data_IF_509153882871
#
_entry.id   IF_509153882871
#
_cell.length_a   1.000
_cell.length_b   1.000
_cell.length_c   1.000
_cell.angle_alpha   90.00
_cell.angle_beta   90.00
_cell.angle_gamma   90.00
#
_symmetry.space_group_name_H-M   'P 1'
#
loop_
_entity.id
_entity.type
_entity.pdbx_description
1 polymer ?
#
# COMPACT_ATOMS: atom_id res chain seq x y z
N UNK A 1 -3.38 -8.89 -10.07
CA UNK A 1 -3.96 -8.33 -9.40
C UNK A 1 -2.79 -8.04 -8.29
N UNK A 2 -2.91 -9.30 -7.50
CA UNK A 2 -1.90 -8.94 -6.47
C UNK A 2 -0.38 -8.76 -7.19
N UNK A 3 0.11 -9.36 -7.80
CA UNK A 3 1.46 -8.78 -8.54
C UNK A 3 0.89 -6.88 -8.96
N UNK A 4 0.29 -6.31 -9.81
CA UNK A 4 -0.05 -5.62 -10.21
C UNK A 4 -0.15 -4.43 -8.81
N UNK A 5 -0.70 -4.87 -7.61
CA UNK A 5 -0.73 -3.88 -6.84
C UNK A 5 0.62 -3.89 -5.88
N UNK A 6 1.24 -4.80 -5.91
CA UNK A 6 2.27 -5.07 -5.39
C UNK A 6 3.19 -3.45 -6.13
N UNK A 7 2.93 -4.33 -7.90
CA UNK A 7 3.92 -2.95 -8.45
C UNK A 7 3.74 -1.58 -8.42
N UNK A 8 2.32 -1.47 -7.83
CA UNK A 8 2.07 -0.08 -7.64
C UNK A 8 1.92 0.20 -6.36
N UNK A 9 2.78 -0.16 -5.27
CA UNK A 9 3.13 0.17 -3.93
C UNK A 9 4.53 0.40 -3.96
N UNK A 10 5.30 -0.58 -5.02
CA UNK A 10 6.45 -0.50 -5.46
C UNK A 10 6.85 0.96 -5.83
N UNK A 11 5.88 1.68 -7.03
CA UNK A 11 6.10 2.88 -7.48
C UNK A 11 6.01 3.63 -6.65
N UNK A 12 4.65 3.75 -5.65
CA UNK A 12 4.23 4.37 -4.91
C UNK A 12 5.40 4.62 -3.48
N UNK A 13 5.97 3.88 -3.10
CA UNK A 13 7.09 4.38 -2.28
C UNK A 13 8.20 4.43 -2.45
N UNK A 14 9.04 4.22 -4.00
CA UNK A 14 9.95 4.84 -4.64
C UNK A 14 9.63 6.61 -4.93
N UNK A 15 7.67 7.05 -5.23
CA UNK A 15 7.33 8.40 -5.71
C UNK A 15 7.28 8.87 -4.14
N UNK A 16 7.26 8.53 -3.12
CA UNK A 16 7.25 9.35 -2.02
C UNK A 16 8.73 9.74 -1.57
N UNK A 17 9.43 8.56 -1.45
CA UNK A 17 11.19 8.89 -1.51
C UNK A 17 11.56 10.16 -2.07
N UNK A 18 10.90 10.01 -3.41
CA UNK A 18 11.73 11.10 -4.20
C UNK A 18 10.87 12.45 -4.00
N UNK A 19 9.32 12.71 -3.56
CA UNK A 19 9.05 13.84 -3.48
C UNK A 19 7.80 13.63 -4.88
N UNK A 20 7.78 13.02 -5.22
CA UNK A 20 6.96 13.23 -6.85
C UNK A 20 5.71 13.24 -6.55
N UNK A 21 5.07 14.45 -6.22
CA UNK A 21 3.84 14.37 -5.96
C UNK A 21 2.79 14.09 -7.18
N UNK A 22 2.75 14.15 -8.04
CA UNK A 22 2.06 13.50 -9.32
C UNK A 22 1.50 11.65 -9.66
N UNK A 23 2.91 11.47 -9.10
CA UNK A 23 3.07 9.86 -9.55
C UNK A 23 2.34 9.50 -8.40
N UNK A 24 2.83 10.30 -6.86
CA UNK A 24 1.81 9.48 -5.44
C UNK A 24 0.60 9.47 -5.94
N UNK A 25 0.00 10.97 -5.93
CA UNK A 25 -1.65 10.82 -6.56
C UNK A 25 -1.88 9.20 -7.29
N UNK A 26 -1.46 9.55 -8.44
CA UNK A 26 -1.54 8.54 -9.35
C UNK A 26 -1.82 6.75 -9.16
N UNK A 27 -0.41 6.35 -8.20
CA UNK A 27 -0.60 4.92 -7.82
C UNK A 27 -1.50 4.90 -6.77
N UNK A 28 -1.96 5.72 -5.64
CA UNK A 28 -2.80 6.28 -4.75
C UNK A 28 -4.03 5.82 -5.10
N UNK A 29 -4.13 6.53 -6.70
CA UNK A 29 -5.67 5.92 -7.17
C UNK A 29 -5.91 4.61 -7.81
N UNK A 30 -5.23 4.27 -8.47
CA UNK A 30 -4.53 2.52 -8.68
C UNK A 30 -4.62 1.63 -7.51
N UNK A 31 -4.11 2.09 -6.53
CA UNK A 31 -4.43 1.05 -5.22
C UNK A 31 -6.07 1.16 -4.84
N UNK A 32 -6.45 2.02 -4.87
CA UNK A 32 -7.92 2.37 -4.38
C UNK A 32 -8.96 1.60 -5.54
N UNK A 33 -8.44 1.70 -6.87
CA UNK A 33 -9.63 0.55 -8.20
C UNK A 33 -9.03 -0.49 -7.27
N UNK A 34 -7.57 -0.92 -7.49
CA UNK A 34 -7.77 -2.55 -7.02
C UNK A 34 -8.10 -2.64 -6.01
N UNK A 35 -8.08 -2.00 -4.60
CA UNK A 35 -9.07 -2.50 -3.57
C UNK A 35 -10.31 -2.90 -3.64
N UNK A 36 -11.05 -1.78 -4.68
CA UNK A 36 -12.45 -2.04 -4.35
C UNK A 36 -13.06 -2.81 -5.66
N UNK A 37 -12.00 -3.34 -6.89
CA UNK A 37 -12.36 -4.54 -7.51
C UNK A 37 -12.19 -5.60 -6.93
N UNK A 38 -11.28 -5.83 -5.83
CA UNK A 38 -10.73 -6.93 -4.77
C UNK A 38 -11.24 -7.39 -4.10
N UNK A 39 -12.17 -6.73 -3.35
CA UNK A 39 -13.04 -6.94 -2.42
C UNK A 39 -13.54 -8.19 -2.79
N UNK A 40 -13.38 -9.37 -1.64
CA UNK A 40 -13.71 -10.73 -1.65
C UNK A 40 -13.15 -11.70 -1.83
N UNK A 41 -12.21 -10.90 -3.14
CA UNK A 41 -11.14 -12.03 -3.95
C UNK A 41 -9.73 -11.53 -2.96
N UNK A 42 -9.52 -10.58 -2.42
CA UNK A 42 -7.56 -10.02 -1.77
C UNK A 42 -7.82 -10.92 -0.27
N UNK A 43 -7.06 -11.26 -0.02
CA UNK A 43 -6.24 -11.76 1.22
C UNK A 43 -6.84 -10.63 2.45
N UNK A 44 -7.75 -10.75 3.14
CA UNK A 44 -8.28 -9.92 4.78
C UNK A 44 -7.16 -9.19 4.75
N UNK A 45 -5.78 -9.48 4.89
CA UNK A 45 -4.74 -9.00 5.97
C UNK A 45 -4.32 -7.42 4.77
N UNK A 46 -4.51 -7.72 3.27
CA UNK A 46 -4.12 -7.01 2.62
C UNK A 46 -4.77 -6.16 2.24
N UNK A 47 -6.44 -6.39 2.40
CA UNK A 47 -7.78 -5.70 2.06
C UNK A 47 -7.28 -4.32 3.35
N UNK A 48 -6.81 -4.99 4.55
CA UNK A 48 -6.95 -4.14 5.97
C UNK A 48 -5.46 -3.15 5.94
N UNK A 49 -4.33 -3.47 5.08
CA UNK A 49 -3.61 -2.85 4.99
C UNK A 49 -4.16 -1.38 3.74
N UNK A 50 -4.55 -2.05 3.18
CA UNK A 50 -4.69 -0.90 2.00
C UNK A 50 -5.95 0.31 2.13
N UNK A 51 -6.80 -0.09 2.95
CA UNK A 51 -8.30 0.44 3.92
C UNK A 51 -7.28 1.48 4.32
N UNK A 52 -6.25 1.03 5.02
CA UNK A 52 -5.54 2.05 6.50
C UNK A 52 -4.62 2.54 5.69
N UNK A 53 -4.15 2.61 4.85
CA UNK A 53 -2.80 3.88 3.68
C UNK A 53 -1.83 3.04 3.82
N UNK A 54 -2.05 2.18 5.10
CA UNK A 54 -0.28 0.83 5.50
C UNK A 54 0.04 0.42 4.44
N UNK A 55 0.63 1.49 3.22
CA UNK A 55 1.23 0.78 2.23
C UNK A 55 2.58 0.38 2.01
N UNK A 56 3.40 0.41 3.15
CA UNK A 56 4.42 -0.53 3.71
C UNK A 56 4.41 -1.96 4.11
N UNK A 57 3.41 -2.28 5.08
CA UNK A 57 2.92 -3.25 5.62
C UNK A 57 2.62 -3.97 4.55
N UNK A 58 1.36 -3.41 3.30
CA UNK A 58 0.96 -4.31 2.32
C UNK A 58 1.92 -5.05 1.43
N UNK A 59 2.86 -3.72 0.94
CA UNK A 59 3.99 -4.27 0.28
C UNK A 59 4.75 -5.40 1.01
N UNK A 60 5.02 -5.77 2.26
CA UNK A 60 5.78 -6.75 2.96
C UNK A 60 5.17 -8.04 2.85
N UNK A 61 3.88 -7.62 3.03
CA UNK A 61 3.03 -8.91 3.21
C UNK A 61 3.04 -9.62 1.53
N UNK A 62 2.86 -8.57 0.60
CA UNK A 62 2.78 -9.44 -0.72
C UNK A 62 4.87 -9.72 -1.04
N UNK A 63 5.61 -9.36 -0.24
CA UNK A 63 7.11 -9.47 -0.11
C UNK A 63 6.96 -11.21 0.41
N UNK A 64 6.13 -11.99 1.10
CA UNK A 64 6.04 -12.67 2.14
C UNK A 64 6.44 -12.24 3.27
N UNK A 65 6.87 -11.10 3.67
CA UNK A 65 7.38 -11.44 5.18
C UNK A 65 6.40 -11.35 6.19
N UNK A 66 6.35 -12.64 7.21
CA UNK A 66 5.78 -12.75 7.99
C UNK A 66 5.76 -12.42 9.56
N UNK A 67 6.81 -11.52 9.93
CA UNK A 67 6.52 -10.73 11.00
C UNK A 67 6.83 -9.39 10.47
N UNK A 68 5.27 -8.76 10.45
CA UNK A 68 4.85 -7.31 9.96
C UNK A 68 5.03 -6.77 10.97
N UNK A 69 5.90 -5.59 11.44
CA UNK A 69 5.31 -4.85 12.59
C UNK A 69 4.10 -4.07 13.10
N UNK A 70 3.33 -4.95 14.24
CA UNK A 70 2.34 -3.94 14.57
C UNK A 70 2.91 -2.71 15.14
N UNK A 71 2.12 -2.11 14.94
CA UNK A 71 1.98 -0.12 15.41
C UNK A 71 3.18 0.11 14.21
N UNK A 72 3.01 1.51 14.61
CA UNK A 72 3.49 2.87 13.45
C UNK A 72 3.23 2.50 12.53
N UNK A 73 1.55 3.58 12.33
CA UNK A 73 0.79 3.69 10.95
C UNK A 73 1.94 4.82 10.63
N UNK A 74 2.12 5.44 9.11
CA UNK A 74 2.50 6.60 8.58
C UNK A 74 2.02 7.92 8.93
N UNK A 75 2.47 8.39 10.13
CA UNK A 75 2.12 9.79 10.51
C UNK A 75 2.83 10.07 11.41
N UNK A 76 4.04 10.74 11.01
CA UNK A 76 4.43 11.73 11.92
C UNK A 76 3.74 12.78 12.08
N UNK A 77 2.50 13.19 12.89
CA UNK A 77 1.92 14.28 12.92
C UNK A 77 2.88 15.08 13.52
N UNK A 78 3.82 15.62 12.79
CA UNK A 78 4.36 16.89 13.46
C UNK A 78 3.36 17.77 14.40
N UNK A 79 4.00 18.26 15.72
CA UNK A 79 3.48 19.59 16.62
C UNK A 79 3.63 20.36 16.01
#
# INVERSE_FOLDING_TARGET
METDIKTALDQLLAAIASGDGPVIAAEMGKLDTFLAEGRGQLHPQLVHFLENRSYAKAHMFLGGESDIPVGICGGKHGR
#
